data_IF_396803550213
#
_entry.id   IF_396803550213
#
_cell.length_a   1.000
_cell.length_b   1.000
_cell.length_c   1.000
_cell.angle_alpha   90.00
_cell.angle_beta   90.00
_cell.angle_gamma   90.00
#
_symmetry.space_group_name_H-M   'P 1'
#
loop_
_entity.id
_entity.type
_entity.pdbx_description
1 polymer ?
#
# COMPACT_ATOMS: atom_id res chain seq x y z
N UNK A 1 6.47 25.71 -16.10
CA UNK A 1 5.74 24.83 -15.04
C UNK A 1 4.50 24.40 -16.32
N UNK A 2 4.06 23.19 -16.52
CA UNK A 2 3.30 22.68 -17.60
C UNK A 2 1.76 22.30 -17.08
N UNK A 3 0.77 23.19 -17.60
CA UNK A 3 -0.62 22.98 -17.34
C UNK A 3 -1.03 21.85 -16.41
N UNK A 4 -1.78 21.95 -15.55
CA UNK A 4 -2.62 20.61 -14.85
C UNK A 4 -3.36 19.77 -15.10
N UNK A 5 -3.91 20.10 -16.69
CA UNK A 5 -5.24 18.97 -17.12
C UNK A 5 -4.19 18.37 -18.00
N UNK A 6 -3.28 18.42 -18.34
CA UNK A 6 -2.42 17.09 -19.45
C UNK A 6 -1.73 16.13 -18.77
N UNK A 7 -1.42 16.37 -17.44
CA UNK A 7 -0.75 15.50 -16.70
C UNK A 7 -1.80 14.30 -16.53
N UNK A 8 -2.56 13.90 -16.50
CA UNK A 8 -3.67 13.13 -16.43
C UNK A 8 -3.11 11.79 -17.19
N UNK A 9 -3.74 12.28 -18.67
CA UNK A 9 -3.55 11.28 -19.75
C UNK A 9 -2.04 10.70 -20.10
N UNK A 10 -1.05 11.41 -20.09
CA UNK A 10 0.56 10.59 -20.00
C UNK A 10 0.72 9.79 -19.06
N UNK A 11 -0.27 9.84 -17.76
CA UNK A 11 0.29 9.10 -16.74
C UNK A 11 -0.30 7.76 -16.52
N UNK A 12 -1.79 7.94 -17.71
CA UNK A 12 -2.53 6.83 -17.61
C UNK A 12 -1.82 5.20 -19.17
N UNK A 13 -1.02 6.26 -19.84
CA UNK A 13 -0.36 5.28 -20.94
C UNK A 13 1.10 4.53 -20.33
N UNK A 14 1.68 5.14 -19.03
CA UNK A 14 2.58 4.96 -18.00
C UNK A 14 2.30 3.52 -17.23
N UNK A 15 0.84 3.95 -16.74
CA UNK A 15 0.15 3.07 -16.05
C UNK A 15 0.19 1.65 -16.42
N UNK A 16 -0.28 1.70 -17.92
CA UNK A 16 -0.82 0.66 -18.65
C UNK A 16 0.51 -0.44 -18.48
N UNK A 17 2.12 0.19 -18.68
CA UNK A 17 3.04 -0.12 -18.82
C UNK A 17 3.87 -0.66 -17.56
N UNK A 18 3.26 -0.19 -16.45
CA UNK A 18 3.74 0.15 -14.78
C UNK A 18 2.90 -0.25 -14.20
N UNK A 19 1.84 -1.54 -14.36
CA UNK A 19 0.71 -2.28 -13.99
C UNK A 19 0.72 -3.06 -12.34
N UNK A 20 2.28 -3.68 -12.24
CA UNK A 20 3.00 -4.38 -11.30
C UNK A 20 3.93 -3.08 -10.49
N UNK A 21 4.66 -2.23 -10.87
CA UNK A 21 5.27 -1.24 -10.38
C UNK A 21 4.46 -0.48 -8.80
N UNK A 22 4.95 -1.21 -7.78
CA UNK A 22 4.51 -0.91 -6.07
C UNK A 22 4.56 0.75 -6.28
N UNK A 23 5.63 1.56 -6.94
CA UNK A 23 5.73 2.78 -6.56
C UNK A 23 4.60 3.46 -7.13
N UNK A 24 4.21 3.42 -8.34
CA UNK A 24 3.20 3.62 -9.27
C UNK A 24 1.70 3.54 -8.52
N UNK A 25 1.45 2.15 -8.12
CA UNK A 25 0.13 1.88 -7.36
C UNK A 25 0.47 2.47 -5.93
N UNK A 26 1.56 2.89 -5.42
CA UNK A 26 1.76 3.48 -4.32
C UNK A 26 1.07 5.28 -4.25
N UNK A 27 1.81 5.70 -5.42
CA UNK A 27 1.05 7.09 -5.77
C UNK A 27 -0.32 7.20 -6.13
N UNK A 28 -0.67 6.20 -7.15
CA UNK A 28 -1.99 6.40 -7.39
C UNK A 28 -3.28 6.19 -6.02
N UNK A 29 -2.61 5.34 -5.09
CA UNK A 29 -3.28 4.84 -3.87
C UNK A 29 -3.21 6.34 -2.97
N UNK A 30 -2.03 7.04 -2.87
CA UNK A 30 -1.76 8.71 -2.38
C UNK A 30 -2.71 9.66 -2.93
N UNK A 31 -2.90 9.67 -3.99
CA UNK A 31 -3.08 10.46 -4.85
C UNK A 31 -5.15 10.34 -4.76
N UNK A 32 -5.48 9.29 -4.47
CA UNK A 32 -6.69 8.93 -4.47
C UNK A 32 -7.28 9.24 -3.30
N UNK A 33 -6.44 9.22 -1.73
CA UNK A 33 -6.28 9.66 -0.16
C UNK A 33 -6.36 10.92 -0.03
N UNK A 34 -5.55 11.49 -0.88
CA UNK A 34 -5.98 12.89 -1.00
C UNK A 34 -7.06 13.85 -1.91
N UNK A 35 -7.60 12.90 -2.60
CA UNK A 35 -8.77 13.74 -2.92
C UNK A 35 -10.31 13.57 -2.28
N UNK A 36 -9.92 12.89 -1.19
CA UNK A 36 -10.76 12.00 0.08
C UNK A 36 -11.73 10.41 -0.71
N UNK A 37 -11.34 10.14 -1.80
CA UNK A 37 -11.35 8.88 -2.23
C UNK A 37 -11.44 7.73 -1.37
N UNK A 38 -11.61 7.62 -0.53
CA UNK A 38 -11.67 6.73 -0.23
C UNK A 38 -11.38 4.99 -0.27
N UNK A 39 -12.82 4.42 -0.89
CA UNK A 39 -13.27 3.60 -1.58
C UNK A 39 -12.17 3.29 -2.82
N UNK A 40 -11.75 3.87 -3.31
CA UNK A 40 -10.70 4.19 -4.86
C UNK A 40 -9.39 3.99 -4.33
N UNK A 41 -8.99 4.88 -3.09
CA UNK A 41 -7.45 4.05 -2.26
C UNK A 41 -7.60 3.04 -1.98
N UNK A 42 -8.62 2.25 -1.12
CA UNK A 42 -8.25 1.22 -0.20
C UNK A 42 -8.57 0.06 -1.74
N UNK A 43 -9.11 -0.08 -2.90
CA UNK A 43 -8.84 -0.62 -4.27
C UNK A 43 -7.63 -0.98 -4.70
N UNK A 44 -7.07 0.37 -4.66
CA UNK A 44 -5.76 0.64 -4.85
C UNK A 44 -4.57 -0.18 -4.02
N UNK A 45 -4.83 0.09 -2.61
CA UNK A 45 -3.78 -0.26 -1.83
C UNK A 45 -3.91 -1.73 -1.63
N UNK A 46 -5.27 -2.39 -1.71
CA UNK A 46 -6.17 -3.82 -1.66
C UNK A 46 -4.98 -4.80 -3.23
N UNK A 47 -4.92 -3.87 -4.09
CA UNK A 47 -4.34 -4.33 -5.82
C UNK A 47 -2.41 -4.11 -5.42
N UNK A 48 -2.17 -3.22 -4.45
CA UNK A 48 -0.80 -3.04 -4.20
C UNK A 48 -0.59 -4.65 -3.56
N UNK A 49 -1.08 -4.93 -2.26
CA UNK A 49 -1.11 -6.17 -1.33
C UNK A 49 -0.91 -7.76 -2.45
N UNK A 50 -2.18 -7.89 -3.11
CA UNK A 50 -1.99 -8.61 -3.90
C UNK A 50 -1.27 -8.91 -5.34
N UNK A 51 -0.75 -7.91 -5.45
CA UNK A 51 0.33 -7.89 -6.59
C UNK A 51 2.26 -8.14 -6.21
N UNK A 52 2.56 -7.36 -5.27
CA UNK A 52 3.40 -7.31 -3.99
C UNK A 52 3.63 -7.92 -2.95
N UNK A 53 2.60 -9.12 -2.51
CA UNK A 53 2.36 -9.45 -1.16
C UNK A 53 3.90 -9.36 0.10
N UNK A 54 4.96 -9.70 -1.01
CA UNK A 54 6.33 -9.99 -0.14
C UNK A 54 6.52 -8.49 0.23
N UNK A 55 6.15 -7.53 -0.50
CA UNK A 55 6.70 -5.87 0.26
C UNK A 55 5.66 -5.33 1.40
N UNK A 56 6.43 -5.45 2.68
CA UNK A 56 5.78 -5.00 3.92
C UNK A 56 5.60 -3.51 3.35
N UNK A 57 6.46 -2.46 3.14
CA UNK A 57 5.91 -1.33 2.75
C UNK A 57 4.32 -1.09 2.41
N UNK A 58 4.01 -2.24 1.53
CA UNK A 58 2.71 -1.76 0.87
C UNK A 58 1.55 -2.25 2.22
N UNK A 59 1.87 -3.22 2.26
CA UNK A 59 1.13 -3.30 3.89
C UNK A 59 1.15 -2.56 5.35
N UNK A 60 2.07 -1.65 5.08
CA UNK A 60 2.40 -0.78 6.03
C UNK A 60 1.16 0.51 6.07
N UNK A 61 1.72 0.87 4.34
CA UNK A 61 0.68 2.03 4.32
C UNK A 61 -0.64 1.55 4.28
N UNK A 62 -0.90 0.23 3.83
CA UNK A 62 -2.37 0.02 3.84
C UNK A 62 -3.26 0.27 5.16
N UNK A 63 -2.12 -0.58 6.11
CA UNK A 63 -3.06 -0.69 7.50
C UNK A 63 -3.01 0.40 8.44
N UNK A 64 -2.20 1.73 7.89
CA UNK A 64 -1.98 2.99 7.96
C UNK A 64 -3.16 3.94 7.64
N UNK A 65 -4.09 3.60 6.89
CA UNK A 65 -4.73 3.73 5.79
C UNK A 65 -6.35 3.61 6.74
N UNK A 66 -5.82 2.51 7.09
CA UNK A 66 -7.23 1.33 7.67
C UNK A 66 -7.74 1.99 9.13
N UNK A 67 -6.55 1.96 9.51
CA UNK A 67 -6.55 3.02 10.66
C UNK A 67 -6.82 4.10 11.00
N UNK A 68 -6.69 5.14 9.56
CA UNK A 68 -7.57 6.16 9.78
C UNK A 68 -9.22 6.69 9.44
N UNK A 69 -9.54 5.45 8.47
CA UNK A 69 -10.49 5.43 7.20
C UNK A 69 -11.50 4.86 7.92
N UNK A 70 -10.75 3.44 8.62
CA UNK A 70 -11.56 1.93 8.76
C UNK A 70 -12.02 1.70 9.76
N UNK A 71 -12.93 0.57 10.40
CA UNK A 71 -12.94 0.22 11.53
C UNK A 71 -11.98 -0.81 12.17
N UNK A 72 -12.10 -1.33 13.36
CA UNK A 72 -10.96 -2.28 13.81
C UNK A 72 -11.38 -3.40 12.86
N UNK A 73 -11.97 -4.08 12.97
CA UNK A 73 -12.45 -5.02 12.01
C UNK A 73 -11.87 -5.25 10.84
N UNK A 74 -11.54 -4.42 10.14
CA UNK A 74 -10.64 -4.08 8.50
C UNK A 74 -9.43 -4.16 8.72
N UNK A 75 -8.82 -3.20 10.04
CA UNK A 75 -7.62 -3.03 10.45
C UNK A 75 -7.03 -4.81 11.11
N UNK A 76 -7.67 -5.24 11.64
CA UNK A 76 -7.57 -6.81 11.70
C UNK A 76 -7.86 -7.88 10.82
N UNK A 77 -8.42 -7.73 9.91
CA UNK A 77 -8.56 -8.83 8.64
C UNK A 77 -7.22 -8.26 7.50
N UNK A 78 -6.55 -7.18 7.52
CA UNK A 78 -5.21 -6.62 6.65
C UNK A 78 -4.29 -7.02 7.40
N UNK A 79 -4.35 -7.24 9.19
CA UNK A 79 -3.27 -7.61 9.91
C UNK A 79 -2.97 -9.40 9.75
N UNK A 80 -4.49 -10.13 9.38
CA UNK A 80 -4.53 -11.66 9.38
C UNK A 80 -3.85 -11.63 8.09
N UNK A 81 -4.32 -11.30 7.12
CA UNK A 81 -3.49 -11.18 5.44
C UNK A 81 -2.03 -10.75 5.41
N UNK A 82 -1.51 -9.45 6.34
CA UNK A 82 -0.12 -9.42 6.37
C UNK A 82 0.72 -10.96 6.93
N UNK A 83 0.09 -11.04 7.70
CA UNK A 83 0.69 -11.84 8.27
C UNK A 83 1.05 -13.51 7.73
N UNK A 84 -0.16 -13.71 6.97
CA UNK A 84 -0.31 -14.94 5.57
C UNK A 84 0.74 -14.71 4.72
N UNK A 85 1.16 -13.33 4.31
CA UNK A 85 1.56 -13.18 3.29
C UNK A 85 3.24 -13.10 3.87
N UNK A 86 3.84 -13.28 5.12
CA UNK A 86 4.87 -12.77 5.39
C UNK A 86 5.38 -12.68 4.44
N UNK A 87 5.66 -10.88 4.72
CA UNK A 87 6.33 -9.90 3.74
C UNK A 87 8.03 -9.71 4.12
N UNK A 88 8.71 -10.35 3.49
CA UNK A 88 10.48 -10.50 3.64
C UNK A 88 10.88 -9.49 2.85
N UNK A 89 10.73 -8.47 2.09
CA UNK A 89 11.02 -7.46 1.69
C UNK A 89 10.59 -5.97 2.06
N UNK A 90 11.39 -5.39 1.89
CA UNK A 90 11.15 -3.58 2.46
C UNK A 90 12.14 -2.85 3.60
N UNK A 91 12.86 -2.39 3.28
CA UNK A 91 14.00 -1.84 4.25
C UNK A 91 13.52 -1.48 5.79
N UNK A 92 12.29 -0.78 6.21
CA UNK A 92 11.64 -0.35 7.28
C UNK A 92 10.89 -1.78 7.29
N UNK A 93 10.38 -2.51 6.89
CA UNK A 93 10.21 -3.39 6.97
C UNK A 93 10.45 -4.76 7.85
N UNK A 94 11.95 -5.12 7.16
CA UNK A 94 13.10 -5.84 7.78
C UNK A 94 13.24 -5.07 8.97
N UNK A 95 13.91 -4.06 9.66
CA UNK A 95 14.00 -3.37 10.33
C UNK A 95 13.18 -3.26 11.59
N UNK A 96 11.61 -3.29 11.46
CA UNK A 96 10.32 -3.42 12.35
C UNK A 96 9.97 -5.01 12.86
N UNK A 97 10.24 -5.68 11.43
CA UNK A 97 10.16 -7.31 12.23
C UNK A 97 11.34 -7.95 12.76
N UNK A 98 12.52 -7.20 12.49
CA UNK A 98 13.90 -7.68 13.52
C UNK A 98 13.80 -6.91 14.58
N UNK A 99 12.97 -6.16 14.94
CA UNK A 99 12.82 -5.19 16.08
C UNK A 99 12.87 -6.52 17.05
N UNK A 100 13.58 -6.46 18.38
CA UNK A 100 13.24 -7.02 19.45
C UNK A 100 12.04 -7.19 19.97
N UNK A 101 10.88 -6.34 19.74
CA UNK A 101 10.03 -5.94 20.33
C UNK A 101 8.67 -7.11 19.52
N UNK A 102 9.21 -7.40 18.67
CA UNK A 102 8.01 -7.85 17.32
C UNK A 102 8.56 -9.36 17.40
N UNK A 103 10.26 -9.88 17.46
CA UNK A 103 10.64 -10.69 17.46
C UNK A 103 9.88 -11.85 18.64
N UNK A 104 9.01 -12.43 18.59
CA UNK A 104 8.64 -13.41 19.27
C UNK A 104 9.61 -14.54 20.06
N UNK A 105 10.26 -13.94 20.88
CA UNK A 105 11.22 -14.76 22.06
C UNK A 105 10.35 -16.47 22.09
N UNK A 106 10.38 -17.88 20.96
CA UNK A 106 10.24 -18.78 21.73
C UNK A 106 11.55 -19.72 21.98
#
# INVERSE_FOLDING_TARGET
MVPRPQRKTKSMDALKRCDHDLYVIAAVAKLFWHDGKMDEARNWLNRAVTLSPDIGGSWALYYKFELQHDTEENQKDVLKRCIAAEPKHGERWQAISKAVENSTSQ
#
